data_IF_739852738601
#
_entry.id   IF_739852738601
#
_cell.length_a   1.000
_cell.length_b   1.000
_cell.length_c   1.000
_cell.angle_alpha   90.00
_cell.angle_beta   90.00
_cell.angle_gamma   90.00
#
_symmetry.space_group_name_H-M   'P 1'
#
loop_
_entity.id
_entity.type
_entity.pdbx_description
1 polymer ?
#
# COMPACT_ATOMS: atom_id res chain seq x y z
N UNK A 1 -8.49 13.80 -15.55
CA UNK A 1 -7.26 12.86 -15.31
C UNK A 1 -6.71 14.17 -15.54
N UNK A 2 -5.35 13.81 -14.76
CA UNK A 2 -4.57 15.65 -14.89
C UNK A 2 -3.50 15.35 -15.40
N UNK A 3 -2.64 16.50 -15.95
CA UNK A 3 -1.08 16.16 -16.56
C UNK A 3 -0.14 15.32 -15.71
N UNK A 4 0.11 14.29 -16.91
CA UNK A 4 1.79 13.37 -16.57
C UNK A 4 2.71 14.49 -15.90
N UNK A 5 3.29 13.66 -14.39
CA UNK A 5 4.12 14.46 -14.07
C UNK A 5 5.39 13.09 -14.50
N UNK A 6 6.74 13.04 -14.84
CA UNK A 6 7.44 12.35 -15.06
C UNK A 6 8.88 12.87 -14.23
N UNK A 7 9.65 11.56 -14.05
CA UNK A 7 11.08 11.64 -13.95
C UNK A 7 11.51 10.19 -13.38
N UNK A 8 12.52 10.16 -13.91
CA UNK A 8 13.63 8.75 -14.23
C UNK A 8 12.85 7.78 -14.46
N UNK A 9 12.10 7.97 -15.69
CA UNK A 9 11.49 6.53 -16.02
C UNK A 9 9.63 6.14 -15.58
N UNK A 10 9.97 6.93 -14.58
CA UNK A 10 8.42 6.87 -13.47
C UNK A 10 7.48 7.75 -14.30
N UNK A 11 6.46 8.10 -14.46
CA UNK A 11 5.30 8.91 -15.10
C UNK A 11 4.35 8.54 -13.67
N UNK A 12 3.57 9.69 -13.28
CA UNK A 12 2.72 9.68 -12.62
C UNK A 12 1.32 10.51 -12.97
N UNK A 13 0.49 10.26 -13.18
CA UNK A 13 -0.92 10.78 -13.93
C UNK A 13 -1.93 11.11 -13.10
N UNK A 14 -2.19 12.40 -12.25
CA UNK A 14 -3.18 12.76 -11.02
C UNK A 14 -4.69 12.44 -11.74
N UNK A 15 -5.77 11.62 -10.57
CA UNK A 15 -7.12 11.49 -10.79
C UNK A 15 -7.40 12.10 -9.85
N UNK A 16 -8.87 12.79 -10.66
CA UNK A 16 -9.50 13.53 -10.16
C UNK A 16 -11.00 13.35 -9.58
N UNK A 17 -11.63 13.28 -8.69
CA UNK A 17 -13.07 13.43 -8.51
C UNK A 17 -14.13 13.72 -9.08
N UNK A 18 -15.00 12.69 -9.92
CA UNK A 18 -15.92 13.22 -10.56
C UNK A 18 -17.44 13.65 -9.88
N UNK A 19 -17.60 12.91 -8.74
CA UNK A 19 -18.41 13.52 -8.11
C UNK A 19 -18.02 13.61 -6.28
N UNK A 20 -19.06 14.05 -5.73
CA UNK A 20 -18.48 14.38 -4.41
C UNK A 20 -19.76 13.19 -3.64
N UNK A 21 -18.77 12.35 -2.83
CA UNK A 21 -19.43 11.15 -1.71
C UNK A 21 -19.19 12.30 -0.54
N UNK A 22 -19.93 11.69 0.56
CA UNK A 22 -19.95 11.96 1.65
C UNK A 22 -19.04 11.57 2.59
N UNK A 23 -18.03 12.46 2.91
CA UNK A 23 -16.70 12.15 3.75
C UNK A 23 -17.03 11.47 5.32
N UNK A 24 -16.25 9.98 5.41
CA UNK A 24 -15.93 9.90 6.86
C UNK A 24 -14.87 10.23 7.24
N UNK A 25 -14.78 11.09 8.12
CA UNK A 25 -14.15 11.02 9.34
C UNK A 25 -13.15 10.22 9.41
N UNK A 26 -11.89 10.41 9.22
CA UNK A 26 -11.03 9.28 9.58
C UNK A 26 -9.66 9.77 10.00
N UNK A 27 -8.64 9.20 10.34
CA UNK A 27 -7.27 9.41 10.92
C UNK A 27 -6.46 8.04 9.84
N UNK A 28 -4.75 8.24 9.13
CA UNK A 28 -4.45 7.27 8.96
C UNK A 28 -3.63 6.52 10.32
N UNK A 29 -3.27 5.27 9.98
CA UNK A 29 -2.41 4.45 10.61
C UNK A 29 -1.49 5.32 11.22
N UNK A 30 -0.65 6.09 10.54
CA UNK A 30 0.41 6.75 10.39
C UNK A 30 0.21 8.23 11.58
N UNK A 31 -1.11 8.57 11.23
CA UNK A 31 -1.25 10.05 12.29
C UNK A 31 -1.66 9.39 13.35
N UNK A 32 -2.28 8.09 13.89
CA UNK A 32 -3.11 7.68 14.79
C UNK A 32 -1.76 7.37 15.60
N UNK A 33 -0.89 6.65 15.20
CA UNK A 33 0.58 5.90 15.93
C UNK A 33 1.40 7.39 16.01
N UNK A 34 1.26 8.37 15.60
CA UNK A 34 2.26 9.47 15.96
C UNK A 34 1.47 10.21 17.36
N UNK A 35 -0.21 10.75 16.87
CA UNK A 35 -0.75 10.89 18.48
C UNK A 35 -0.98 9.72 19.29
N UNK A 36 -0.60 8.88 19.61
CA UNK A 36 -0.77 7.96 20.31
C UNK A 36 -2.27 7.39 20.35
N UNK A 37 -3.05 7.13 19.40
CA UNK A 37 -4.77 7.06 19.53
C UNK A 37 -4.66 5.74 19.15
N UNK A 38 -3.31 4.77 18.14
CA UNK A 38 -3.52 3.40 17.80
C UNK A 38 -2.17 3.45 18.56
N UNK A 39 -1.97 1.88 19.01
CA UNK A 39 -0.74 0.71 19.46
C UNK A 39 -0.89 -0.31 18.92
N UNK A 40 0.02 -0.68 17.99
CA UNK A 40 0.56 -2.30 17.43
C UNK A 40 1.19 -2.81 18.41
N UNK A 41 1.01 -4.01 18.22
CA UNK A 41 2.10 -5.18 18.90
C UNK A 41 1.95 -6.23 18.45
N UNK A 42 2.36 -6.87 19.02
CA UNK A 42 2.82 -8.82 18.50
C UNK A 42 1.48 -9.25 19.39
N UNK A 43 0.57 -9.92 18.37
CA UNK A 43 -0.53 -10.64 19.03
C UNK A 43 0.08 -11.64 20.07
N UNK A 44 -0.51 -12.25 21.35
CA UNK A 44 -0.10 -13.32 21.83
C UNK A 44 1.12 -13.57 22.23
N UNK A 45 2.29 -12.71 21.65
CA UNK A 45 3.89 -12.77 22.29
C UNK A 45 4.62 -13.24 20.94
N UNK A 46 3.76 -13.01 19.55
CA UNK A 46 3.89 -13.31 18.40
C UNK A 46 3.30 -14.08 17.35
N UNK A 47 2.72 -13.65 16.02
CA UNK A 47 1.62 -14.24 15.48
C UNK A 47 2.72 -13.94 14.24
N UNK A 48 2.57 -14.86 13.42
CA UNK A 48 3.47 -14.24 11.91
C UNK A 48 1.89 -13.97 11.01
N UNK A 49 0.94 -14.30 11.24
CA UNK A 49 -0.22 -14.04 10.32
C UNK A 49 -0.88 -12.14 10.49
N UNK A 50 -0.89 -12.61 12.29
CA UNK A 50 -1.59 -11.15 12.48
C UNK A 50 -1.09 -10.09 13.99
N UNK A 51 -1.04 -9.39 13.74
CA UNK A 51 -1.18 -8.06 14.87
C UNK A 51 -2.18 -7.33 15.93
N UNK A 52 -1.91 -7.64 16.88
CA UNK A 52 -2.59 -6.49 17.52
C UNK A 52 -2.74 -5.12 17.70
N UNK A 53 -3.87 -4.87 17.41
CA UNK A 53 -3.88 -3.39 17.29
C UNK A 53 -4.78 -2.73 18.75
N UNK A 54 -4.50 -1.79 19.36
CA UNK A 54 -5.72 -0.92 20.36
C UNK A 54 -5.51 0.13 19.81
N UNK A 55 -6.34 0.50 19.69
CA UNK A 55 -7.73 1.89 19.17
C UNK A 55 -7.87 2.39 20.27
N UNK A 56 -7.62 3.74 20.71
CA UNK A 56 -7.86 4.94 22.09
C UNK A 56 -8.34 6.06 21.09
N UNK A 57 -8.58 6.09 19.79
CA UNK A 57 -8.26 7.34 19.42
C UNK A 57 -9.78 8.32 19.47
N UNK A 58 -10.37 9.24 18.92
CA UNK A 58 -11.53 9.77 18.57
C UNK A 58 -12.50 9.11 17.50
N UNK A 59 -12.03 8.75 16.29
CA UNK A 59 -12.32 8.54 14.95
C UNK A 59 -11.79 7.30 14.56
N UNK A 60 -12.17 6.71 13.29
CA UNK A 60 -12.11 5.71 12.82
C UNK A 60 -10.71 5.88 12.39
N UNK A 61 -9.29 4.67 12.14
CA UNK A 61 -8.17 4.32 11.40
C UNK A 61 -8.33 3.61 10.22
N UNK A 62 -7.91 4.40 9.05
CA UNK A 62 -7.60 3.63 7.90
C UNK A 62 -6.31 3.33 7.66
N UNK A 63 -5.81 2.17 7.56
CA UNK A 63 -5.22 1.14 6.84
C UNK A 63 -5.18 0.87 5.48
N UNK A 64 -3.81 0.86 5.23
CA UNK A 64 -4.33 0.78 3.19
C UNK A 64 -2.96 -0.16 2.79
N UNK A 65 -3.65 -0.85 1.97
CA UNK A 65 -3.14 -2.42 1.12
C UNK A 65 -1.66 -1.88 1.00
N UNK A 66 -0.76 -2.97 1.71
CA UNK A 66 0.99 -2.22 1.24
C UNK A 66 1.29 -1.58 2.01
N UNK A 67 0.29 -0.92 3.40
CA UNK A 67 1.32 -0.14 4.52
C UNK A 67 2.08 -1.02 5.87
N UNK A 68 3.41 -0.92 5.38
CA UNK A 68 4.56 -1.25 6.51
C UNK A 68 4.29 -0.58 8.17
N UNK A 69 4.14 -1.85 8.59
CA UNK A 69 4.79 -1.40 10.15
C UNK A 69 6.18 -2.26 10.54
N UNK A 70 6.79 -1.28 11.25
CA UNK A 70 8.09 -1.90 11.74
C UNK A 70 8.17 -1.75 12.98
N UNK A 71 9.07 -3.03 13.43
CA UNK A 71 8.90 -3.12 14.87
C UNK A 71 8.84 -4.73 15.16
N UNK A 72 8.17 -4.84 16.51
CA UNK A 72 8.20 -5.89 16.92
C UNK A 72 9.18 -7.15 16.76
N UNK A 73 9.32 -8.18 16.36
CA UNK A 73 9.95 -9.41 16.02
C UNK A 73 10.11 -9.33 14.46
N UNK A 74 9.38 -8.96 14.03
CA UNK A 74 9.70 -8.56 12.15
C UNK A 74 8.80 -7.98 11.80
N UNK A 75 9.21 -6.76 10.56
CA UNK A 75 8.47 -6.07 9.78
C UNK A 75 7.01 -6.56 9.36
N UNK A 76 6.45 -5.67 9.14
CA UNK A 76 5.15 -6.37 8.63
C UNK A 76 3.99 -5.45 7.37
N UNK A 77 3.70 -6.44 7.08
CA UNK A 77 2.73 -5.38 5.68
C UNK A 77 1.48 -5.73 5.84
N UNK A 78 0.98 -4.52 6.07
CA UNK A 78 -1.03 -4.67 6.06
C UNK A 78 -1.67 -6.00 4.68
N UNK A 79 -2.65 -6.98 5.06
CA UNK A 79 -3.40 -7.73 3.65
C UNK A 79 -3.53 -7.09 3.18
N UNK A 80 -5.02 -6.05 3.55
CA UNK A 80 -5.71 -5.23 2.34
C UNK A 80 -6.37 -3.96 3.82
N UNK A 81 -7.06 -3.21 2.45
CA UNK A 81 -7.03 -1.62 3.36
C UNK A 81 -8.36 -2.09 4.21
N UNK A 82 -7.99 -1.88 5.23
CA UNK A 82 -9.21 -1.69 6.84
C UNK A 82 -9.77 -0.54 7.28
N UNK A 83 -10.63 0.04 7.52
CA UNK A 83 -11.47 0.63 8.87
C UNK A 83 -11.75 0.46 10.02
N UNK A 84 -10.83 0.52 10.74
CA UNK A 84 -10.97 0.01 12.28
C UNK A 84 -11.86 1.26 12.99
N UNK A 85 -12.63 0.53 13.61
CA UNK A 85 -13.30 1.17 14.25
C UNK A 85 -12.97 1.99 15.91
N UNK A 86 -13.67 2.97 15.97
CA UNK A 86 -13.25 3.64 17.59
C UNK A 86 -13.37 2.50 18.85
N UNK A 87 -12.51 2.51 19.68
CA UNK A 87 -12.26 1.84 20.99
C UNK A 87 -12.20 0.76 21.00
N UNK A 88 -12.21 -0.32 19.69
CA UNK A 88 -11.68 -1.60 19.90
C UNK A 88 -10.51 -2.26 19.57
N UNK A 89 -10.10 -3.23 20.55
CA UNK A 89 -8.74 -4.35 20.19
C UNK A 89 -9.22 -5.09 18.69
N UNK A 90 -8.54 -4.65 18.11
CA UNK A 90 -8.64 -5.62 16.59
C UNK A 90 -7.49 -6.34 16.69
N UNK A 91 -7.90 -7.46 15.21
CA UNK A 91 -7.00 -8.40 15.23
C UNK A 91 -6.72 -7.82 13.61
N UNK A 92 -4.73 -7.27 13.24
CA UNK A 92 -5.03 -6.83 12.10
C UNK A 92 -3.99 -7.77 11.36
N UNK A 93 -4.80 -8.35 10.12
CA UNK A 93 -3.90 -9.07 9.17
C UNK A 93 -2.83 -8.88 8.41
N UNK A 94 -2.13 -9.08 8.60
CA UNK A 94 -0.01 -8.75 7.85
C UNK A 94 0.45 -10.03 7.12
N UNK A 95 1.34 -9.84 6.65
CA UNK A 95 2.71 -10.71 6.30
C UNK A 95 4.00 -10.22 6.71
N UNK A 96 4.47 -11.38 6.36
CA UNK A 96 6.26 -10.81 7.63
C UNK A 96 6.66 -10.10 6.14
N UNK A 97 7.51 -8.64 6.00
CA UNK A 97 8.70 -8.13 4.79
C UNK A 97 10.16 -8.33 5.24
N UNK A 98 9.77 -9.26 6.25
CA UNK A 98 11.35 -9.05 6.71
C UNK A 98 11.73 -10.46 7.36
N UNK A 99 12.49 -11.73 6.86
CA UNK A 99 12.37 -12.85 7.17
C UNK A 99 13.48 -13.54 8.08
N UNK A 100 14.79 -13.01 7.50
CA UNK A 100 15.71 -13.56 8.70
C UNK A 100 15.75 -13.11 9.90
N UNK A 101 14.63 -12.12 11.04
CA UNK A 101 14.78 -12.01 12.53
C UNK A 101 13.51 -12.37 12.91
N UNK A 102 14.12 -13.18 14.32
CA UNK A 102 12.62 -13.41 14.86
C UNK A 102 12.97 -12.87 16.29
N UNK A 103 13.47 -12.24 16.91
CA UNK A 103 13.37 -11.45 17.99
C UNK A 103 12.84 -10.08 18.15
N UNK A 104 12.26 -10.04 19.12
CA UNK A 104 11.53 -8.30 19.54
C UNK A 104 12.63 -6.89 19.77
N UNK A 105 12.62 -6.17 18.95
CA UNK A 105 13.39 -5.20 18.09
C UNK A 105 12.78 -3.67 19.30
N UNK A 106 11.29 -3.62 19.25
CA UNK A 106 10.29 -2.92 19.79
C UNK A 106 9.52 -3.77 20.25
N UNK A 107 8.51 -3.16 21.12
CA UNK A 107 7.70 -3.92 21.78
C UNK A 107 6.33 -3.22 20.73
N UNK A 108 6.34 -2.13 20.60
CA UNK A 108 5.34 -0.94 20.02
C UNK A 108 5.99 -1.42 18.00
N UNK A 109 5.08 -1.38 17.08
CA UNK A 109 5.51 -0.91 15.79
C UNK A 109 5.15 0.40 15.40
N UNK A 110 6.16 1.13 14.91
CA UNK A 110 6.09 2.44 13.92
C UNK A 110 5.36 2.15 12.59
N UNK A 111 5.02 3.02 11.68
CA UNK A 111 4.51 3.54 10.33
C UNK A 111 5.91 3.22 9.49
N UNK A 112 5.81 2.52 8.35
CA UNK A 112 7.16 2.22 7.76
C UNK A 112 6.29 3.39 5.89
N UNK A 113 7.64 2.50 5.25
CA UNK A 113 7.21 2.51 3.62
C UNK A 113 5.73 2.09 2.93
N UNK A 114 5.21 2.30 1.68
CA UNK A 114 3.77 1.70 0.80
C UNK A 114 5.45 0.84 0.41
N UNK A 115 4.88 -1.01 0.81
CA UNK A 115 5.48 -1.66 -0.42
C UNK A 115 5.52 -1.53 -1.96
N UNK A 116 6.30 -2.17 -2.38
CA UNK A 116 6.24 -1.81 -3.96
C UNK A 116 4.81 -2.35 -4.79
N UNK A 117 4.70 -1.99 -5.99
CA UNK A 117 3.68 -2.60 -6.66
C UNK A 117 3.74 -4.14 -6.93
N UNK A 118 4.58 -4.46 -7.38
CA UNK A 118 5.34 -6.02 -7.32
C UNK A 118 4.46 -6.68 -6.18
N UNK A 119 4.89 -6.54 -4.95
CA UNK A 119 4.40 -6.97 -3.54
C UNK A 119 3.23 -7.14 -3.48
N UNK A 120 2.26 -5.99 -3.96
CA UNK A 120 1.09 -5.44 -3.75
C UNK A 120 0.28 -6.44 -4.69
N UNK A 121 0.69 -6.79 -5.55
CA UNK A 121 0.49 -7.58 -6.43
C UNK A 121 0.42 -9.26 -6.54
N UNK A 122 1.28 -9.39 -6.03
CA UNK A 122 1.48 -10.63 -5.05
C UNK A 122 0.25 -10.86 -4.33
N UNK A 123 0.40 -9.98 -2.94
CA UNK A 123 -0.85 -10.08 -2.15
C UNK A 123 -2.10 -9.90 -2.96
N UNK A 124 -2.92 -9.21 -3.21
CA UNK A 124 -3.82 -9.47 -3.84
C UNK A 124 -3.96 -10.96 -4.56
N UNK A 125 -3.15 -11.59 -5.04
CA UNK A 125 -3.65 -12.37 -6.09
C UNK A 125 -3.82 -13.61 -4.62
N UNK A 126 -3.49 -13.65 -3.79
CA UNK A 126 -3.15 -14.13 -2.11
C UNK A 126 -4.41 -14.48 -1.68
N UNK A 127 -4.69 -12.81 -1.47
CA UNK A 127 -5.92 -12.34 -0.45
C UNK A 127 -7.01 -13.16 -1.42
N UNK A 128 -7.10 -12.31 -2.53
CA UNK A 128 -8.54 -12.72 -3.39
C UNK A 128 -9.19 -14.07 -3.11
N UNK A 129 -8.06 -15.16 -2.98
CA UNK A 129 -7.77 -16.77 -3.21
C UNK A 129 -8.30 -17.31 -1.82
N UNK A 130 -7.72 -16.52 -0.85
CA UNK A 130 -7.98 -16.90 0.65
C UNK A 130 -9.41 -16.32 1.09
N UNK A 131 -9.97 -15.32 0.60
CA UNK A 131 -11.11 -14.88 0.65
C UNK A 131 -12.34 -16.54 0.15
N UNK A 132 -12.25 -16.38 -0.66
CA UNK A 132 -13.02 -17.82 -1.00
C UNK A 132 -12.62 -19.24 -0.24
N UNK A 133 -11.53 -19.29 0.42
CA UNK A 133 -11.31 -20.66 0.94
C UNK A 133 -11.56 -20.33 2.97
N UNK A 134 -11.30 -19.30 3.60
CA UNK A 134 -11.01 -19.11 4.94
C UNK A 134 -11.87 -17.84 5.48
N UNK A 135 -12.30 -16.97 4.33
CA UNK A 135 -13.45 -15.70 4.28
C UNK A 135 -12.44 -14.43 4.98
N UNK A 136 -11.20 -14.52 4.74
CA UNK A 136 -10.35 -13.60 5.92
C UNK A 136 -9.26 -13.05 4.71
N UNK A 137 -8.79 -12.38 4.73
CA UNK A 137 -7.26 -11.36 3.95
C UNK A 137 -6.30 -11.92 4.61
N UNK A 138 -6.04 -13.40 3.94
CA UNK A 138 -4.61 -14.26 4.13
C UNK A 138 -3.66 -14.04 3.04
N UNK A 139 -2.21 -13.62 3.10
CA UNK A 139 -1.95 -13.68 1.60
C UNK A 139 -0.93 -14.78 2.02
N UNK A 140 0.15 -15.11 1.20
CA UNK A 140 1.24 -16.14 0.84
C UNK A 140 2.27 -15.84 1.54
N UNK A 141 3.08 -16.57 2.70
CA UNK A 141 3.93 -15.66 3.25
C UNK A 141 5.04 -15.76 2.56
N UNK A 142 5.26 -17.00 1.66
CA UNK A 142 6.71 -17.49 0.69
C UNK A 142 6.19 -16.35 -0.52
N UNK A 143 5.32 -16.56 -1.18
CA UNK A 143 5.33 -15.19 -2.09
C UNK A 143 5.72 -13.92 -1.77
N UNK A 144 5.31 -13.28 -0.60
CA UNK A 144 5.80 -11.84 0.14
C UNK A 144 7.76 -12.19 0.05
N UNK A 145 8.08 -13.48 0.53
CA UNK A 145 9.57 -12.92 0.88
C UNK A 145 10.21 -13.32 -0.24
N UNK A 146 9.61 -13.97 -1.50
CA UNK A 146 9.91 -14.34 -2.95
C UNK A 146 10.18 -12.44 -3.62
N UNK A 147 9.41 -11.82 -3.42
CA UNK A 147 9.32 -10.71 -4.03
C UNK A 147 10.11 -9.55 -3.19
N UNK A 148 9.79 -10.06 -1.87
CA UNK A 148 11.33 -8.95 -0.93
C UNK A 148 12.85 -9.14 -1.56
N UNK A 149 12.57 -10.69 -1.77
CA UNK A 149 13.97 -11.21 -2.30
C UNK A 149 13.98 -10.04 -3.75
N UNK A 150 13.87 -10.12 -4.81
CA UNK A 150 13.72 -9.69 -5.80
C UNK A 150 14.04 -8.10 -5.59
N UNK A 151 13.16 -7.17 -4.92
CA UNK A 151 13.30 -5.87 -4.67
C UNK A 151 15.04 -5.30 -3.89
N UNK A 152 14.98 -6.57 -2.85
CA UNK A 152 15.99 -6.15 -2.44
C UNK A 152 17.53 -6.31 -3.81
N UNK A 153 17.12 -7.59 -4.70
CA UNK A 153 18.15 -7.37 -5.94
C UNK A 153 18.48 -6.82 -6.67
N UNK A 154 16.94 -5.97 -7.13
CA UNK A 154 17.10 -4.96 -8.02
C UNK A 154 17.77 -3.41 -7.23
N UNK A 155 17.43 -3.23 -6.00
CA UNK A 155 18.07 -2.17 -5.63
C UNK A 155 19.45 -2.24 -5.01
N UNK A 156 19.96 -3.60 -5.22
CA UNK A 156 21.48 -4.14 -5.12
C UNK A 156 21.99 -3.75 -3.55
N UNK A 157 20.75 -4.14 -2.56
CA UNK A 157 20.80 -3.80 -1.37
C UNK A 157 21.30 -4.82 -0.86
N UNK A 158 22.10 -4.79 0.09
CA UNK A 158 22.65 -5.81 0.87
C UNK A 158 21.76 -6.14 2.44
N UNK A 159 20.99 -6.90 2.61
CA UNK A 159 20.29 -7.11 3.99
C UNK A 159 20.88 -8.33 4.82
N UNK A 160 20.93 -7.94 5.69
CA UNK A 160 21.01 -9.23 6.74
C UNK A 160 20.04 -10.19 7.13
N UNK A 161 18.91 -9.67 7.29
CA UNK A 161 17.42 -10.47 7.79
C UNK A 161 16.17 -10.67 6.33
N UNK A 162 16.65 -10.02 5.48
CA UNK A 162 16.00 -9.76 3.85
C UNK A 162 14.95 -9.02 4.46
N UNK A 163 15.29 -7.88 4.83
CA UNK A 163 14.29 -6.89 5.26
C UNK A 163 14.11 -6.00 3.94
N UNK A 164 12.78 -5.70 3.50
CA UNK A 164 12.15 -4.61 2.61
C UNK A 164 12.59 -3.14 3.05
N UNK A 165 12.64 -2.84 4.08
CA UNK A 165 13.22 -1.45 4.64
C UNK A 165 14.80 -1.14 4.12
N UNK A 166 15.61 -1.92 3.83
CA UNK A 166 17.06 -2.53 3.21
C UNK A 166 17.11 -1.58 1.49
N UNK A 167 16.02 -2.32 0.98
CA UNK A 167 15.74 -1.96 -0.54
C UNK A 167 15.73 -0.04 -0.40
N UNK A 168 14.46 0.38 0.57
CA UNK A 168 14.15 1.50 0.63
C UNK A 168 15.70 2.58 1.07
N UNK A 169 16.60 2.11 2.00
CA UNK A 169 17.71 2.42 2.43
C UNK A 169 18.74 2.47 1.79
N UNK A 170 19.31 1.80 0.96
CA UNK A 170 20.22 1.41 -0.13
C UNK A 170 19.80 2.80 -1.31
N UNK A 171 17.98 2.55 -1.52
CA UNK A 171 18.30 3.76 -3.08
C UNK A 171 17.58 4.89 -2.35
N UNK A 172 17.65 5.90 -0.97
CA UNK A 172 17.70 6.87 -0.17
C UNK A 172 17.65 7.81 -1.07
N UNK A 173 18.61 7.88 -1.67
CA UNK A 173 18.73 9.28 -2.25
C UNK A 173 18.34 9.51 -3.69
N UNK A 174 18.57 8.49 -4.15
CA UNK A 174 17.24 8.64 -5.42
C UNK A 174 15.78 8.05 -5.62
N UNK A 175 15.38 7.98 -4.59
CA UNK A 175 13.81 7.63 -4.00
C UNK A 175 13.31 9.33 -3.93
N UNK A 176 14.40 9.74 -2.73
CA UNK A 176 14.27 11.11 -2.71
C UNK A 176 14.10 12.23 -3.43
N UNK A 177 15.08 12.38 -4.61
CA UNK A 177 15.31 13.01 -5.60
C UNK A 177 14.03 12.88 -6.49
N UNK A 178 13.76 11.81 -6.59
CA UNK A 178 12.45 11.31 -7.28
C UNK A 178 11.07 11.90 -6.46
N UNK A 179 11.02 11.51 -5.17
CA UNK A 179 9.75 12.38 -4.41
C UNK A 179 10.13 13.88 -4.71
N UNK A 180 10.95 14.33 -4.73
CA UNK A 180 10.98 16.11 -4.77
C UNK A 180 10.60 16.36 -5.91
N UNK A 181 10.94 15.77 -7.11
CA UNK A 181 10.44 16.11 -8.12
C UNK A 181 9.55 15.60 -8.88
N UNK A 182 8.63 14.81 -8.15
CA UNK A 182 7.28 14.49 -8.46
C UNK A 182 6.28 14.76 -7.34
N UNK A 183 6.13 16.00 -7.08
CA UNK A 183 5.26 16.40 -6.07
C UNK A 183 3.41 15.92 -6.34
N UNK A 184 3.31 16.49 -5.02
CA UNK A 184 1.79 15.86 -4.88
C UNK A 184 1.49 16.92 -5.35
N UNK A 185 -0.24 17.07 -6.83
CA UNK A 185 -0.75 17.82 -7.29
C UNK A 185 -1.55 18.57 -5.88
N UNK A 186 -1.53 19.87 -5.94
CA UNK A 186 -2.09 21.12 -5.12
C UNK A 186 -3.78 21.13 -5.84
N UNK A 187 -4.36 20.48 -6.53
CA UNK A 187 -5.62 21.26 -7.28
C UNK A 187 -6.51 20.44 -7.22
N UNK A 188 -6.98 19.27 -5.76
CA UNK A 188 -7.91 18.76 -5.37
C UNK A 188 -7.87 17.10 -5.97
N UNK A 189 -6.38 16.64 -6.73
CA UNK A 189 -6.45 15.31 -6.97
C UNK A 189 -6.61 14.30 -5.88
N UNK A 190 -7.56 12.93 -6.12
CA UNK A 190 -7.46 12.60 -4.70
C UNK A 190 -7.00 11.01 -5.22
N UNK A 191 -6.71 10.49 -6.52
CA UNK A 191 -5.87 9.39 -6.28
C UNK A 191 -4.59 9.75 -8.01
N UNK A 192 -4.03 8.47 -7.93
CA UNK A 192 -2.94 8.85 -8.70
C UNK A 192 -2.46 7.53 -9.50
N UNK A 193 -2.22 7.46 -11.31
CA UNK A 193 -1.67 6.24 -11.81
C UNK A 193 -0.40 6.24 -12.05
N UNK A 194 0.38 4.95 -11.62
CA UNK A 194 2.12 5.21 -11.64
C UNK A 194 2.23 4.09 -13.52
N UNK A 195 3.14 4.58 -14.39
CA UNK A 195 3.50 3.92 -15.55
C UNK A 195 4.94 4.31 -15.25
N UNK A 196 5.62 2.58 -15.75
CA UNK A 196 6.90 2.68 -15.54
C UNK A 196 6.97 1.29 -16.33
N UNK A 197 8.11 1.46 -17.23
CA UNK A 197 8.59 -0.12 -18.29
C UNK A 197 7.10 0.06 -19.15
N UNK A 198 6.67 1.03 -19.80
CA UNK A 198 5.84 0.71 -21.02
C UNK A 198 4.25 0.63 -20.64
N UNK A 199 3.86 0.41 -19.14
CA UNK A 199 2.61 0.11 -18.75
C UNK A 199 2.03 0.43 -17.50
N UNK A 200 1.18 0.38 -17.02
CA UNK A 200 -0.06 0.95 -15.89
C UNK A 200 0.97 0.28 -14.64
N UNK A 201 1.30 0.10 -13.67
CA UNK A 201 2.02 -0.92 -12.29
C UNK A 201 1.31 -0.71 -11.25
N UNK A 202 0.36 0.29 -11.06
CA UNK A 202 -0.67 0.68 -10.16
C UNK A 202 -1.43 2.03 -10.07
N UNK A 203 -2.72 1.99 -9.64
CA UNK A 203 -3.11 3.25 -9.22
C UNK A 203 -3.86 2.94 -7.74
N UNK A 204 -3.54 4.55 -6.91
CA UNK A 204 -3.99 4.37 -5.78
C UNK A 204 -5.12 5.60 -5.72
N UNK A 205 -6.32 5.73 -5.43
CA UNK A 205 -7.10 6.66 -5.24
C UNK A 205 -7.95 6.41 -3.79
N UNK A 206 -7.91 7.45 -3.52
CA UNK A 206 -8.93 7.58 -2.06
C UNK A 206 -9.92 8.63 -2.24
N UNK A 207 -10.57 9.16 -1.25
CA UNK A 207 -11.73 9.42 -1.39
C UNK A 207 -11.93 10.94 -1.02
N UNK A 208 -10.41 11.55 -0.61
CA UNK A 208 -9.68 13.14 -0.35
C UNK A 208 -8.39 13.15 -0.64
N UNK A 209 -8.40 14.51 -0.90
CA UNK A 209 -7.40 15.15 -1.71
C UNK A 209 -5.96 15.34 -0.19
N UNK A 210 -6.69 15.17 0.74
CA UNK A 210 -5.60 15.34 2.05
C UNK A 210 -5.13 14.33 2.21
N UNK A 211 -6.00 12.71 1.90
CA UNK A 211 -5.66 11.72 2.47
C UNK A 211 -4.46 11.33 1.16
N UNK A 212 -5.03 11.22 0.41
CA UNK A 212 -3.59 11.49 -0.94
C UNK A 212 -2.29 11.79 -0.69
N UNK A 213 -2.05 13.46 -0.24
CA UNK A 213 -1.39 14.16 0.14
C UNK A 213 -0.99 13.33 1.14
N UNK A 214 -1.12 13.22 1.82
CA UNK A 214 -0.63 12.41 3.50
C UNK A 214 0.14 11.06 2.96
N UNK A 215 -0.52 10.08 1.93
CA UNK A 215 0.61 9.32 1.56
C UNK A 215 1.21 9.42 0.47
N UNK A 216 1.17 10.78 0.25
CA UNK A 216 2.39 10.83 -1.66
C UNK A 216 3.84 10.62 -1.22
N UNK A 217 3.92 10.99 -0.41
CA UNK A 217 5.70 11.02 -0.16
C UNK A 217 5.97 9.23 -0.27
N UNK A 218 5.54 8.37 0.55
CA UNK A 218 5.61 6.86 0.66
C UNK A 218 5.00 6.08 -0.81
N UNK A 219 4.13 6.69 -1.39
CA UNK A 219 3.93 5.99 -2.81
C UNK A 219 4.83 6.78 -3.88
N UNK A 220 5.14 7.65 -3.95
CA UNK A 220 5.79 8.26 -5.22
C UNK A 220 7.56 6.75 -4.68
N UNK A 221 8.30 6.74 -3.16
CA UNK A 221 8.62 5.72 -3.02
C UNK A 221 8.52 4.69 -3.78
N UNK A 222 7.74 3.87 -2.74
CA UNK A 222 7.03 2.87 -3.23
C UNK A 222 7.41 2.41 -4.82
N UNK A 223 6.72 3.42 -5.73
CA UNK A 223 6.67 3.36 -7.18
C UNK A 223 8.61 3.57 -7.98
N UNK A 224 8.85 4.57 -7.26
CA UNK A 224 10.36 4.58 -7.93
C UNK A 224 11.07 3.33 -7.75
N UNK A 225 10.93 2.91 -6.24
CA UNK A 225 12.13 1.41 -6.10
C UNK A 225 12.00 0.66 -7.47
N UNK A 226 10.60 0.07 -8.11
CA UNK A 226 10.46 -0.29 -8.99
C UNK A 226 10.76 0.39 -10.78
N UNK A 227 10.78 1.36 -10.54
CA UNK A 227 10.82 2.49 -11.63
C UNK A 227 12.51 2.48 -12.15
N UNK A 228 13.24 2.74 -11.54
CA UNK A 228 14.75 3.04 -11.33
C UNK A 228 15.27 1.77 -12.59
N UNK A 229 14.69 0.77 -12.74
CA UNK A 229 14.97 -0.25 -13.90
C UNK A 229 14.53 0.21 -15.07
N UNK A 230 13.47 1.14 -15.34
CA UNK A 230 12.48 1.06 -16.49
C UNK A 230 13.41 2.35 -16.94
N UNK A 231 12.92 1.38 -18.75
CA UNK A 231 13.07 2.97 -19.72
C UNK A 231 12.49 3.90 -20.19
N UNK A 232 12.91 4.74 -21.14
CA UNK A 232 12.44 5.76 -21.68
C UNK A 232 10.91 6.14 -21.38
N UNK A 233 10.27 6.92 -21.12
CA UNK A 233 8.75 7.45 -21.24
C UNK A 233 7.85 6.62 -22.27
N UNK A 234 6.04 6.75 -21.78
CA UNK A 234 5.59 6.06 -22.80
C UNK A 234 4.71 7.14 -23.41
N UNK A 235 4.58 6.97 -24.75
CA UNK A 235 3.90 7.34 -25.72
C UNK A 235 1.82 7.44 -25.12
N UNK A 236 1.71 9.12 -24.89
CA UNK A 236 0.53 9.40 -24.13
C UNK A 236 0.16 8.66 -22.76
N UNK A 237 0.96 9.00 -21.63
CA UNK A 237 0.69 8.34 -20.43
C UNK A 237 -0.34 8.55 -20.18
N UNK A 238 -1.29 9.78 -20.04
CA UNK A 238 -3.11 10.25 -20.09
C UNK A 238 -3.92 9.06 -20.49
N UNK A 239 -4.00 8.84 -22.08
CA UNK A 239 -4.62 8.04 -22.49
C UNK A 239 -4.67 6.27 -21.84
N UNK A 240 -3.14 6.08 -21.87
CA UNK A 240 -3.08 4.71 -21.24
C UNK A 240 -3.88 4.73 -19.87
N UNK A 241 -3.45 5.99 -19.01
CA UNK A 241 -3.79 5.79 -17.72
C UNK A 241 -5.72 6.08 -17.47
N UNK A 242 -5.97 6.61 -18.35
CA UNK A 242 -7.99 6.34 -19.07
C UNK A 242 -8.70 5.22 -19.53
N UNK A 243 -7.54 4.89 -19.83
CA UNK A 243 -7.65 3.66 -20.88
C UNK A 243 -7.88 2.23 -19.25
N UNK A 244 -7.01 2.23 -18.77
CA UNK A 244 -7.04 1.50 -17.83
C UNK A 244 -7.72 2.00 -16.50
N UNK A 245 -8.11 3.15 -16.11
CA UNK A 245 -9.19 3.14 -14.92
C UNK A 245 -10.63 2.76 -15.84
N UNK A 246 -10.44 3.07 -17.12
CA UNK A 246 -12.21 2.66 -17.65
C UNK A 246 -12.60 1.09 -17.47
N UNK A 247 -11.35 0.54 -17.93
CA UNK A 247 -11.43 -1.31 -17.93
C UNK A 247 -11.50 -1.64 -16.41
N UNK A 248 -11.15 -1.02 -15.87
CA UNK A 248 -11.01 -1.08 -14.07
C UNK A 248 -12.93 -1.09 -13.44
N UNK A 249 -13.33 -0.02 -13.91
CA UNK A 249 -14.61 0.34 -13.60
C UNK A 249 -15.72 -0.40 -14.40
N UNK A 250 -15.29 -1.71 -15.10
CA UNK A 250 -15.72 -2.62 -15.71
C UNK A 250 -15.54 -4.01 -14.94
N UNK A 251 -14.47 -4.02 -14.30
CA UNK A 251 -13.98 -4.85 -13.72
C UNK A 251 -14.73 -5.76 -12.81
N UNK A 252 -14.76 -7.61 -13.07
CA UNK A 252 -15.85 -7.69 -11.99
C UNK A 252 -15.76 -7.53 -11.03
N UNK A 253 -16.64 -6.82 -10.01
CA UNK A 253 -16.51 -7.17 -8.25
C UNK A 253 -16.68 -8.20 -7.65
N UNK A 254 -16.13 -8.92 -6.70
CA UNK A 254 -16.22 -9.75 -5.52
C UNK A 254 -16.48 -8.97 -4.36
N UNK A 255 -17.76 -8.76 -3.47
CA UNK A 255 -17.76 -8.63 -2.33
C UNK A 255 -17.62 -8.98 -0.99
N UNK A 256 -16.90 -9.23 -0.05
CA UNK A 256 -16.11 -9.47 0.97
C UNK A 256 -16.57 -8.93 2.47
N UNK A 257 -16.85 -9.68 3.46
CA UNK A 257 -16.78 -8.85 4.59
C UNK A 257 -15.43 -8.86 5.21
N UNK A 258 -15.03 -7.09 5.41
CA UNK A 258 -13.74 -6.91 5.71
C UNK A 258 -14.00 -7.48 7.54
N UNK A 259 -12.32 -7.42 7.93
CA UNK A 259 -12.72 -7.67 9.50
C UNK A 259 -13.10 -6.27 10.29
N UNK A 260 -12.80 -4.97 9.68
CA UNK A 260 -13.01 -3.38 9.93
C UNK A 260 -14.76 -3.17 9.32
N UNK A 261 -14.78 -2.00 9.14
CA UNK A 261 -15.84 -1.33 8.51
C UNK A 261 -15.85 -1.41 7.33
N UNK A 262 -17.04 -1.59 6.43
CA UNK A 262 -17.09 -0.97 4.88
C UNK A 262 -17.16 -2.44 4.56
N UNK A 263 -17.05 -2.38 3.17
CA UNK A 263 -17.20 -3.30 2.47
C UNK A 263 -15.12 -3.76 1.52
N UNK A 264 -14.83 -4.81 1.51
CA UNK A 264 -13.52 -4.89 1.03
C UNK A 264 -14.12 -5.71 -0.36
N UNK A 265 -14.18 -4.90 -1.43
CA UNK A 265 -14.31 -5.29 -3.40
C UNK A 265 -13.12 -5.59 -3.87
N UNK A 266 -13.28 -6.72 -4.34
CA UNK A 266 -12.23 -7.37 -5.38
C UNK A 266 -12.55 -7.08 -6.88
N UNK A 267 -11.87 -6.63 -7.24
CA UNK A 267 -11.92 -5.96 -8.79
C UNK A 267 -10.86 -7.37 -9.54
N UNK A 268 -11.79 -7.91 -10.46
CA UNK A 268 -10.81 -8.63 -11.49
C UNK A 268 -11.54 -8.29 -13.14
N UNK A 269 -10.47 -8.28 -14.22
CA UNK A 269 -10.79 -7.98 -15.73
C UNK A 269 -9.60 -7.96 -16.08
N UNK A 270 -9.53 -8.21 -18.03
CA UNK A 270 -8.35 -8.32 -18.48
C UNK A 270 -7.52 -7.46 -18.08
N UNK A 271 -6.42 -7.34 -17.74
CA UNK A 271 -5.52 -6.68 -17.11
C UNK A 271 -5.27 -6.17 -15.77
N UNK A 272 -6.73 -6.14 -15.23
CA UNK A 272 -6.74 -5.39 -14.14
C UNK A 272 -7.02 -6.23 -12.92
N UNK A 273 -6.70 -6.43 -11.92
CA UNK A 273 -6.76 -6.25 -10.80
C UNK A 273 -6.55 -5.62 -9.40
N UNK A 274 -7.26 -5.88 -8.58
CA UNK A 274 -7.27 -4.58 -7.65
C UNK A 274 -8.15 -4.76 -6.19
N UNK A 275 -8.32 -3.96 -5.48
CA UNK A 275 -8.83 -4.01 -4.16
C UNK A 275 -9.23 -2.62 -3.96
N UNK A 276 -10.89 -2.68 -3.23
CA UNK A 276 -11.35 -1.38 -3.01
C UNK A 276 -11.85 -1.18 -1.71
N UNK A 277 -11.76 -0.19 -0.51
CA UNK A 277 -12.27 -0.22 0.73
C UNK A 277 -13.73 0.64 0.69
N UNK A 278 -15.34 0.20 0.51
CA UNK A 278 -16.45 0.82 0.53
C UNK A 278 -16.75 1.49 1.98
N UNK A 279 -17.10 2.58 2.55
CA UNK A 279 -17.80 2.48 3.67
C UNK A 279 -18.91 3.52 3.48
#
# INVERSE_FOLDING_TARGET
MGDPLSHRGLTLVPVYPTTSAALVPYETLATAIASRHVTVTELNGGSVPELAVQHRGPVPVLLIDGDQVEGGRQNRVVNTTILIPVGVDFTLPVSCVEQGRWRETRVDFSSGEIVPPSVRRGKESSVRASYSRVGAPRSDQGEVWARVSESLTSAQAFSHTSDLSDAYTARRVDLEDTRINLPCPNDGAVGVVAIFGGEVKAADIFDRAETLSEFWPRLVRSYALEAVTSGTGVPDPASLAHAFLTSSAQATATLNTPPGLGQDIRLSGSGVRGAALVH
#
